data_IF_106303567409
#
_entry.id   IF_106303567409
#
_cell.length_a   1.000
_cell.length_b   1.000
_cell.length_c   1.000
_cell.angle_alpha   90.00
_cell.angle_beta   90.00
_cell.angle_gamma   90.00
#
_symmetry.space_group_name_H-M   'P 1'
#
loop_
_entity.id
_entity.type
_entity.pdbx_description
1 polymer ?
2 polymer ?
3 non-polymer ?
4 water ?
#
# COMPACT_ATOMS: atom_id res chain seq x y z
N UNK A 3 -1.59 -34.28 -7.09
CA UNK A 3 -2.13 -34.19 -5.73
C UNK A 3 -1.18 -33.44 -4.79
N UNK A 4 -1.75 -32.60 -3.94
CA UNK A 4 -0.99 -31.93 -2.90
C UNK A 4 -0.88 -32.83 -1.67
N UNK A 5 0.22 -32.67 -0.93
CA UNK A 5 0.49 -33.53 0.21
C UNK A 5 1.15 -32.75 1.33
N UNK A 6 0.88 -33.17 2.56
CA UNK A 6 1.54 -32.61 3.74
C UNK A 6 2.91 -33.25 3.88
N UNK A 7 3.95 -32.49 3.57
CA UNK A 7 5.32 -32.97 3.69
C UNK A 7 6.18 -31.93 4.38
N UNK A 8 7.44 -32.24 4.67
CA UNK A 8 8.31 -31.22 5.29
C UNK A 8 8.40 -29.93 4.51
N UNK A 9 8.38 -30.02 3.17
CA UNK A 9 8.42 -28.81 2.35
C UNK A 9 7.22 -27.91 2.63
N UNK A 10 6.01 -28.46 2.51
CA UNK A 10 4.81 -27.66 2.77
C UNK A 10 4.76 -27.21 4.23
N UNK A 11 5.24 -28.04 5.15
CA UNK A 11 5.28 -27.64 6.54
C UNK A 11 6.08 -26.37 6.72
N UNK A 12 7.22 -26.25 6.03
CA UNK A 12 8.00 -25.03 6.11
C UNK A 12 7.30 -23.88 5.39
N UNK A 13 6.62 -24.17 4.28
CA UNK A 13 5.87 -23.13 3.59
C UNK A 13 4.82 -22.51 4.50
N UNK A 14 4.14 -23.34 5.31
CA UNK A 14 3.16 -22.81 6.25
C UNK A 14 3.84 -22.01 7.35
N UNK A 15 5.00 -22.47 7.83
CA UNK A 15 5.74 -21.71 8.84
C UNK A 15 6.14 -20.35 8.31
N UNK A 16 6.58 -20.29 7.05
CA UNK A 16 6.91 -19.00 6.44
C UNK A 16 5.68 -18.12 6.35
N UNK A 17 4.56 -18.68 5.88
CA UNK A 17 3.33 -17.91 5.76
C UNK A 17 2.90 -17.34 7.11
N UNK A 18 3.04 -18.12 8.18
CA UNK A 18 2.67 -17.60 9.50
C UNK A 18 3.64 -16.52 9.96
N UNK A 19 4.93 -16.68 9.67
CA UNK A 19 5.90 -15.66 10.06
C UNK A 19 5.61 -14.33 9.38
N UNK A 20 5.33 -14.37 8.07
CA UNK A 20 4.98 -13.15 7.35
C UNK A 20 3.73 -12.50 7.95
N UNK A 21 2.69 -13.31 8.18
CA UNK A 21 1.45 -12.78 8.76
C UNK A 21 1.72 -12.09 10.09
N UNK A 22 2.45 -12.76 10.99
CA UNK A 22 2.71 -12.19 12.30
C UNK A 22 3.38 -10.82 12.19
N UNK A 23 4.43 -10.72 11.36
CA UNK A 23 5.10 -9.44 11.19
C UNK A 23 4.26 -8.46 10.38
N UNK A 24 3.47 -8.96 9.43
CA UNK A 24 2.53 -8.11 8.70
C UNK A 24 1.57 -7.42 9.66
N UNK A 25 1.08 -8.13 10.67
CA UNK A 25 0.16 -7.53 11.63
C UNK A 25 0.89 -6.54 12.53
N UNK A 26 2.14 -6.83 12.86
CA UNK A 26 2.90 -5.91 13.71
C UNK A 26 3.34 -4.68 12.93
N UNK A 27 3.58 -4.82 11.62
CA UNK A 27 4.11 -3.72 10.84
C UNK A 27 3.03 -2.74 10.41
N UNK A 28 1.80 -3.20 10.20
CA UNK A 28 0.76 -2.36 9.63
C UNK A 28 -0.40 -2.21 10.62
N UNK A 29 -0.80 -0.98 10.94
CA UNK A 29 -1.84 -0.76 11.95
C UNK A 29 -3.18 -1.34 11.55
N UNK A 30 -3.82 -0.74 10.55
CA UNK A 30 -5.18 -1.10 10.17
C UNK A 30 -5.12 -2.23 9.15
N UNK A 31 -5.31 -3.46 9.61
CA UNK A 31 -5.36 -4.62 8.73
C UNK A 31 -6.70 -4.64 7.98
N UNK A 32 -6.76 -5.49 6.95
CA UNK A 32 -8.01 -5.59 6.19
C UNK A 32 -9.13 -6.15 7.05
N UNK A 33 -8.80 -7.06 7.97
CA UNK A 33 -9.82 -7.63 8.85
C UNK A 33 -10.47 -6.55 9.69
N UNK A 34 -9.67 -5.68 10.30
CA UNK A 34 -10.22 -4.59 11.10
C UNK A 34 -10.92 -3.56 10.22
N UNK A 35 -10.38 -3.29 9.03
CA UNK A 35 -10.99 -2.32 8.13
C UNK A 35 -12.36 -2.78 7.67
N UNK A 36 -12.48 -4.06 7.28
CA UNK A 36 -13.76 -4.58 6.84
C UNK A 36 -14.82 -4.47 7.94
N UNK A 37 -14.45 -4.79 9.17
CA UNK A 37 -15.38 -4.66 10.28
C UNK A 37 -15.87 -3.22 10.43
N UNK A 38 -14.94 -2.26 10.32
CA UNK A 38 -15.31 -0.85 10.38
C UNK A 38 -16.24 -0.50 9.23
N UNK A 39 -15.87 -0.92 8.02
CA UNK A 39 -16.64 -0.55 6.83
C UNK A 39 -18.06 -1.08 6.87
N UNK A 40 -18.34 -2.08 7.70
CA UNK A 40 -19.67 -2.64 7.84
C UNK A 40 -20.31 -2.30 9.19
N UNK A 41 -19.66 -1.45 9.99
CA UNK A 41 -20.14 -1.17 11.33
C UNK A 41 -20.11 -2.40 12.21
N UNK A 42 -19.64 -3.52 11.65
CA UNK A 42 -19.65 -4.81 12.33
C UNK A 42 -18.57 -4.89 13.40
N UNK A 43 -18.52 -3.88 14.26
CA UNK A 43 -17.54 -3.83 15.35
C UNK A 43 -17.78 -2.61 16.21
N UNK A 44 -16.79 -2.25 17.03
CA UNK A 44 -16.92 -1.09 17.91
C UNK A 44 -15.71 -0.19 17.67
N UNK A 45 -15.39 0.65 18.67
CA UNK A 45 -14.56 1.82 18.41
C UNK A 45 -15.23 2.57 17.27
N UNK A 46 -14.78 2.29 16.04
CA UNK A 46 -15.49 2.58 14.80
C UNK A 46 -16.32 3.86 14.80
N UNK A 47 -17.40 3.87 14.02
CA UNK A 47 -18.17 5.07 13.74
C UNK A 47 -17.23 6.17 13.26
N UNK A 48 -16.58 5.98 12.11
CA UNK A 48 -15.74 7.05 11.57
C UNK A 48 -16.57 8.23 11.09
N UNK A 49 -16.00 9.42 11.22
CA UNK A 49 -16.64 10.61 10.68
C UNK A 49 -16.62 10.56 9.16
N UNK A 50 -17.80 10.66 8.55
CA UNK A 50 -17.92 10.56 7.10
C UNK A 50 -17.75 11.95 6.49
N UNK A 51 -16.76 12.10 5.62
CA UNK A 51 -16.59 13.30 4.83
C UNK A 51 -17.16 13.01 3.45
N UNK A 52 -18.27 13.67 3.12
CA UNK A 52 -18.97 13.45 1.86
C UNK A 52 -19.24 14.75 1.09
N UNK A 53 -19.11 15.90 1.72
CA UNK A 53 -19.28 17.18 1.05
C UNK A 53 -18.31 18.17 1.68
N UNK A 54 -18.29 19.38 1.14
CA UNK A 54 -17.34 20.38 1.63
C UNK A 54 -17.63 20.76 3.09
N UNK A 55 -18.91 20.78 3.47
CA UNK A 55 -19.26 21.16 4.84
C UNK A 55 -18.80 20.11 5.84
N UNK A 56 -18.96 18.82 5.50
CA UNK A 56 -18.52 17.74 6.38
C UNK A 56 -17.01 17.61 6.39
N UNK A 57 -16.33 18.04 5.32
CA UNK A 57 -14.87 18.09 5.35
C UNK A 57 -14.39 19.08 6.40
N UNK A 58 -14.97 20.28 6.41
CA UNK A 58 -14.58 21.28 7.40
C UNK A 58 -14.83 20.78 8.82
N UNK A 59 -16.02 20.23 9.06
CA UNK A 59 -16.29 19.67 10.38
C UNK A 59 -15.41 18.47 10.68
N UNK A 60 -15.04 17.70 9.65
CA UNK A 60 -14.18 16.55 9.86
C UNK A 60 -12.78 16.95 10.27
N UNK A 61 -12.21 17.96 9.60
CA UNK A 61 -10.88 18.44 9.99
C UNK A 61 -10.86 18.90 11.44
N UNK A 62 -11.98 19.44 11.93
CA UNK A 62 -12.04 19.87 13.33
C UNK A 62 -12.15 18.68 14.27
N UNK A 63 -13.00 17.71 13.93
CA UNK A 63 -13.32 16.62 14.84
C UNK A 63 -12.37 15.43 14.73
N UNK A 64 -11.69 15.25 13.61
CA UNK A 64 -10.75 14.14 13.44
C UNK A 64 -9.39 14.57 13.95
N UNK A 65 -8.71 13.66 14.64
CA UNK A 65 -7.34 13.91 15.13
C UNK A 65 -6.37 13.35 14.10
N UNK A 66 -6.05 14.18 13.11
CA UNK A 66 -5.08 13.79 12.08
C UNK A 66 -3.67 13.82 12.67
N UNK A 67 -2.92 12.74 12.46
CA UNK A 67 -1.59 12.65 13.02
C UNK A 67 -0.73 13.84 12.63
N UNK A 68 -0.86 14.32 11.40
CA UNK A 68 -0.13 15.49 10.93
C UNK A 68 -0.86 16.79 11.26
N UNK A 69 -1.41 16.89 12.46
CA UNK A 69 -2.27 18.01 12.84
C UNK A 69 -1.41 19.18 13.34
N UNK A 70 -1.44 19.42 14.65
CA UNK A 70 -0.74 20.55 15.26
C UNK A 70 -1.48 21.84 14.94
N UNK A 71 -2.11 22.47 15.94
CA UNK A 71 -2.81 23.75 15.69
C UNK A 71 -1.87 24.89 15.33
N UNK A 72 -0.56 24.71 15.45
CA UNK A 72 0.40 25.78 15.19
C UNK A 72 0.85 25.87 13.75
N UNK A 73 0.79 24.77 13.00
CA UNK A 73 1.33 24.77 11.65
C UNK A 73 0.44 25.54 10.69
N UNK A 74 1.04 25.99 9.60
CA UNK A 74 0.31 26.68 8.53
C UNK A 74 -0.14 25.67 7.48
N UNK A 75 -1.43 25.69 7.15
CA UNK A 75 -2.00 24.78 6.19
C UNK A 75 -2.55 25.54 5.00
N UNK A 76 -2.51 24.90 3.83
CA UNK A 76 -3.00 25.53 2.61
C UNK A 76 -4.45 25.99 2.79
N UNK A 77 -4.83 27.00 2.00
CA UNK A 77 -6.20 27.47 2.01
C UNK A 77 -7.11 26.63 1.11
N UNK A 78 -6.54 25.85 0.20
CA UNK A 78 -7.31 24.96 -0.66
C UNK A 78 -7.47 23.60 0.01
N UNK A 79 -8.71 23.11 0.04
CA UNK A 79 -8.95 21.79 0.61
C UNK A 79 -8.22 20.72 -0.21
N UNK A 80 -8.17 20.90 -1.54
CA UNK A 80 -7.52 19.92 -2.39
C UNK A 80 -6.05 19.74 -2.02
N UNK A 81 -5.40 20.80 -1.58
CA UNK A 81 -3.98 20.69 -1.24
C UNK A 81 -3.81 20.15 0.18
N UNK A 82 -4.66 20.59 1.11
CA UNK A 82 -4.64 20.00 2.44
C UNK A 82 -4.82 18.49 2.36
N UNK A 83 -5.70 18.02 1.48
CA UNK A 83 -5.90 16.59 1.31
C UNK A 83 -4.65 15.95 0.72
N UNK A 84 -4.10 16.56 -0.34
CA UNK A 84 -2.87 16.04 -0.94
C UNK A 84 -1.77 15.91 0.09
N UNK A 85 -1.68 16.86 1.03
CA UNK A 85 -0.67 16.79 2.07
C UNK A 85 -0.92 15.63 3.01
N UNK A 86 -2.17 15.36 3.36
CA UNK A 86 -2.48 14.20 4.18
C UNK A 86 -2.00 12.91 3.53
N UNK A 87 -2.25 12.77 2.23
CA UNK A 87 -1.75 11.60 1.51
C UNK A 87 -0.24 11.51 1.58
N UNK A 88 0.45 12.65 1.40
CA UNK A 88 1.91 12.66 1.51
C UNK A 88 2.35 12.12 2.87
N UNK A 89 1.75 12.63 3.94
CA UNK A 89 2.12 12.17 5.28
C UNK A 89 1.89 10.67 5.42
N UNK A 90 0.73 10.19 4.97
CA UNK A 90 0.43 8.76 5.09
C UNK A 90 1.41 7.92 4.29
N UNK A 91 1.77 8.38 3.09
CA UNK A 91 2.72 7.63 2.26
C UNK A 91 4.06 7.50 2.96
N UNK A 92 4.59 8.60 3.49
CA UNK A 92 5.86 8.56 4.21
C UNK A 92 5.81 7.53 5.32
N UNK A 93 4.73 7.54 6.12
CA UNK A 93 4.55 6.51 7.13
C UNK A 93 4.56 5.12 6.51
N UNK A 94 3.85 4.94 5.39
CA UNK A 94 3.78 3.63 4.76
C UNK A 94 5.15 3.16 4.29
N UNK A 95 6.00 4.06 3.83
CA UNK A 95 7.35 3.68 3.43
C UNK A 95 8.10 3.05 4.60
N UNK A 96 7.87 3.58 5.80
CA UNK A 96 8.55 3.05 6.98
C UNK A 96 7.95 1.72 7.42
N UNK A 97 6.62 1.63 7.44
CA UNK A 97 5.97 0.35 7.72
C UNK A 97 6.41 -0.73 6.74
N UNK A 98 6.46 -0.38 5.45
CA UNK A 98 6.89 -1.36 4.45
C UNK A 98 8.36 -1.71 4.62
N UNK A 99 9.19 -0.71 4.93
CA UNK A 99 10.59 -0.98 5.18
C UNK A 99 10.77 -1.93 6.37
N UNK A 100 10.04 -1.68 7.45
CA UNK A 100 10.09 -2.59 8.59
C UNK A 100 9.64 -3.99 8.19
N UNK A 101 8.51 -4.10 7.50
CA UNK A 101 8.02 -5.40 7.09
C UNK A 101 9.04 -6.12 6.21
N UNK A 102 9.68 -5.39 5.30
CA UNK A 102 10.68 -6.01 4.42
C UNK A 102 11.78 -6.67 5.22
N UNK A 103 12.28 -5.97 6.26
CA UNK A 103 13.34 -6.53 7.08
C UNK A 103 12.93 -7.83 7.76
N UNK A 104 11.64 -8.04 7.97
CA UNK A 104 11.16 -9.26 8.61
C UNK A 104 11.02 -10.43 7.64
N UNK A 105 11.25 -10.21 6.35
CA UNK A 105 11.14 -11.26 5.35
C UNK A 105 12.41 -12.09 5.37
N UNK A 106 12.35 -13.37 5.75
CA UNK A 106 13.56 -14.19 5.81
C UNK A 106 14.49 -14.00 4.63
N UNK A 107 15.72 -13.56 4.89
CA UNK A 107 16.73 -13.40 3.88
C UNK A 107 16.93 -11.97 3.39
N UNK A 108 15.95 -11.09 3.61
CA UNK A 108 16.01 -9.75 3.02
C UNK A 108 17.21 -8.97 3.57
N UNK A 109 17.41 -8.98 4.88
CA UNK A 109 18.48 -8.18 5.46
C UNK A 109 19.85 -8.65 4.98
N UNK A 110 19.99 -9.93 4.66
CA UNK A 110 21.26 -10.47 4.17
C UNK A 110 21.51 -10.17 2.70
N UNK A 111 20.61 -9.45 2.04
CA UNK A 111 20.83 -9.07 0.65
C UNK A 111 21.77 -7.87 0.56
N UNK A 112 22.31 -7.66 -0.63
CA UNK A 112 23.04 -6.42 -0.91
C UNK A 112 22.24 -5.23 -0.44
N UNK A 113 22.79 -4.47 0.51
CA UNK A 113 22.06 -3.32 1.05
C UNK A 113 21.59 -2.39 -0.07
N UNK A 114 22.40 -2.23 -1.11
CA UNK A 114 22.01 -1.40 -2.23
C UNK A 114 20.89 -2.03 -3.04
N UNK A 115 20.79 -3.36 -3.03
CA UNK A 115 19.64 -4.03 -3.67
C UNK A 115 18.39 -3.91 -2.80
N UNK A 116 18.54 -3.99 -1.48
CA UNK A 116 17.41 -3.74 -0.60
C UNK A 116 16.80 -2.37 -0.87
N UNK A 117 17.65 -1.37 -1.09
CA UNK A 117 17.16 -0.03 -1.41
C UNK A 117 16.36 -0.05 -2.71
N UNK A 118 16.87 -0.75 -3.73
CA UNK A 118 16.18 -0.76 -5.02
C UNK A 118 14.85 -1.49 -4.91
N UNK A 119 14.79 -2.59 -4.16
CA UNK A 119 13.53 -3.31 -4.00
C UNK A 119 12.51 -2.46 -3.25
N UNK A 120 12.94 -1.77 -2.20
CA UNK A 120 12.03 -0.89 -1.47
C UNK A 120 11.56 0.26 -2.37
N UNK A 121 12.49 0.88 -3.10
CA UNK A 121 12.14 1.99 -3.97
C UNK A 121 10.97 1.64 -4.89
N UNK A 122 11.06 0.50 -5.58
CA UNK A 122 10.04 0.14 -6.55
C UNK A 122 8.85 -0.60 -5.94
N UNK A 123 8.98 -1.10 -4.73
CA UNK A 123 7.91 -1.90 -4.14
C UNK A 123 6.92 -1.14 -3.30
N UNK A 124 7.32 -0.01 -2.74
CA UNK A 124 6.49 0.67 -1.74
C UNK A 124 5.15 1.06 -2.33
N UNK A 125 5.15 1.66 -3.52
CA UNK A 125 3.92 2.21 -4.07
C UNK A 125 2.99 1.13 -4.60
N UNK A 126 3.53 0.06 -5.18
CA UNK A 126 2.68 -1.09 -5.51
C UNK A 126 2.06 -1.65 -4.25
N UNK A 127 2.81 -1.69 -3.15
CA UNK A 127 2.27 -2.17 -1.88
C UNK A 127 1.28 -1.18 -1.30
N UNK A 128 1.52 0.11 -1.49
CA UNK A 128 0.59 1.11 -0.97
C UNK A 128 -0.79 0.92 -1.58
N UNK A 129 -0.84 0.71 -2.91
CA UNK A 129 -2.13 0.57 -3.58
C UNK A 129 -2.78 -0.77 -3.24
N UNK A 130 -1.98 -1.81 -3.02
CA UNK A 130 -2.53 -3.06 -2.51
C UNK A 130 -3.17 -2.85 -1.14
N UNK A 131 -2.41 -2.28 -0.20
CA UNK A 131 -2.94 -2.02 1.13
C UNK A 131 -4.10 -1.04 1.10
N UNK A 132 -4.03 -0.02 0.23
CA UNK A 132 -5.09 0.98 0.18
C UNK A 132 -6.44 0.35 -0.15
N UNK A 133 -6.45 -0.71 -0.96
CA UNK A 133 -7.71 -1.37 -1.30
C UNK A 133 -8.40 -1.93 -0.06
N UNK A 134 -7.63 -2.40 0.92
CA UNK A 134 -8.23 -2.94 2.13
C UNK A 134 -9.11 -1.91 2.83
N UNK A 135 -8.77 -0.62 2.67
CA UNK A 135 -9.50 0.46 3.32
C UNK A 135 -10.54 1.10 2.43
N UNK A 136 -10.82 0.48 1.28
CA UNK A 136 -11.75 1.04 0.30
C UNK A 136 -12.95 0.11 0.12
N UNK A 137 -14.13 0.71 -0.02
CA UNK A 137 -15.23 0.03 -0.70
C UNK A 137 -15.66 0.92 -1.86
N UNK A 138 -16.82 0.68 -2.44
CA UNK A 138 -17.19 1.47 -3.61
C UNK A 138 -17.72 2.85 -3.25
N UNK A 139 -17.96 3.14 -1.98
CA UNK A 139 -18.46 4.45 -1.58
C UNK A 139 -17.36 5.41 -1.16
N UNK A 140 -16.26 4.90 -0.62
CA UNK A 140 -15.21 5.79 -0.15
C UNK A 140 -14.04 5.00 0.40
N UNK A 141 -13.27 5.67 1.26
CA UNK A 141 -12.01 5.13 1.76
C UNK A 141 -11.82 5.54 3.20
N UNK A 142 -11.40 4.58 4.04
CA UNK A 142 -11.02 4.88 5.42
C UNK A 142 -9.77 5.74 5.44
N UNK A 143 -9.76 6.75 6.31
CA UNK A 143 -8.60 7.60 6.50
C UNK A 143 -8.36 7.77 8.00
N UNK A 144 -7.15 8.24 8.32
CA UNK A 144 -6.74 8.54 9.70
C UNK A 144 -6.95 7.32 10.59
N UNK A 145 -6.31 6.22 10.20
CA UNK A 145 -6.42 4.95 10.90
C UNK A 145 -7.86 4.66 11.33
N UNK A 146 -8.79 4.83 10.39
CA UNK A 146 -10.17 4.51 10.62
C UNK A 146 -10.99 5.58 11.31
N UNK A 147 -10.37 6.69 11.72
CA UNK A 147 -11.13 7.75 12.36
C UNK A 147 -12.12 8.39 11.41
N UNK A 148 -11.79 8.44 10.11
CA UNK A 148 -12.64 9.09 9.14
C UNK A 148 -12.87 8.22 7.93
N UNK A 149 -13.91 8.60 7.17
CA UNK A 149 -14.27 7.95 5.92
C UNK A 149 -14.59 9.03 4.91
N UNK A 150 -13.85 9.07 3.81
CA UNK A 150 -14.03 10.10 2.79
C UNK A 150 -14.60 9.47 1.53
N UNK A 151 -15.70 10.02 1.04
CA UNK A 151 -16.43 9.40 -0.06
C UNK A 151 -15.65 9.50 -1.37
N UNK A 152 -15.95 8.56 -2.26
CA UNK A 152 -15.34 8.56 -3.57
C UNK A 152 -15.77 9.77 -4.40
N UNK A 153 -17.06 10.11 -4.35
CA UNK A 153 -17.54 11.22 -5.16
C UNK A 153 -17.02 12.56 -4.67
N UNK A 154 -16.83 12.72 -3.36
CA UNK A 154 -16.22 13.95 -2.86
C UNK A 154 -14.81 14.12 -3.40
N UNK A 155 -14.05 13.02 -3.44
CA UNK A 155 -12.69 13.08 -3.98
C UNK A 155 -12.70 13.40 -5.48
N UNK A 156 -13.72 12.91 -6.20
CA UNK A 156 -13.82 13.23 -7.62
C UNK A 156 -14.21 14.69 -7.85
N UNK A 157 -14.90 15.30 -6.88
CA UNK A 157 -15.36 16.67 -7.04
C UNK A 157 -14.27 17.71 -6.81
N UNK A 158 -13.10 17.30 -6.31
CA UNK A 158 -12.01 18.24 -6.15
C UNK A 158 -11.60 18.83 -7.50
N UNK A 159 -11.15 20.08 -7.48
CA UNK A 159 -10.81 20.76 -8.72
C UNK A 159 -9.71 20.01 -9.46
N UNK A 160 -9.68 20.20 -10.78
CA UNK A 160 -8.60 19.62 -11.58
C UNK A 160 -7.26 20.14 -11.07
N UNK A 161 -6.21 19.30 -11.07
CA UNK A 161 -6.26 17.89 -11.47
C UNK A 161 -6.40 16.93 -10.29
N UNK A 162 -6.76 17.46 -9.12
CA UNK A 162 -6.81 16.62 -7.92
C UNK A 162 -8.03 15.70 -7.93
N UNK A 163 -9.12 16.10 -8.59
CA UNK A 163 -10.28 15.23 -8.69
C UNK A 163 -10.00 13.90 -9.36
N UNK A 164 -8.88 13.78 -10.06
CA UNK A 164 -8.49 12.54 -10.73
C UNK A 164 -7.43 11.76 -9.96
N UNK A 165 -7.08 12.19 -8.75
CA UNK A 165 -5.99 11.55 -8.02
C UNK A 165 -6.37 10.15 -7.58
N UNK A 166 -7.48 10.01 -6.86
CA UNK A 166 -7.81 8.74 -6.21
C UNK A 166 -8.66 7.83 -7.07
N UNK A 167 -9.29 8.34 -8.13
CA UNK A 167 -10.21 7.53 -8.91
C UNK A 167 -9.57 6.25 -9.44
N UNK A 168 -8.39 6.29 -10.06
CA UNK A 168 -7.76 5.03 -10.50
C UNK A 168 -7.56 4.04 -9.37
N UNK A 169 -7.30 4.52 -8.15
CA UNK A 169 -7.10 3.61 -7.03
C UNK A 169 -8.41 2.92 -6.65
N UNK A 170 -9.50 3.67 -6.56
CA UNK A 170 -10.81 3.06 -6.34
C UNK A 170 -11.11 2.04 -7.43
N UNK A 171 -10.85 2.41 -8.69
CA UNK A 171 -11.13 1.50 -9.80
C UNK A 171 -10.36 0.19 -9.64
N UNK A 172 -9.08 0.28 -9.27
CA UNK A 172 -8.29 -0.93 -9.03
C UNK A 172 -8.81 -1.69 -7.83
N UNK A 173 -9.15 -0.98 -6.74
CA UNK A 173 -9.55 -1.65 -5.52
C UNK A 173 -10.81 -2.50 -5.74
N UNK A 174 -11.78 -1.97 -6.47
CA UNK A 174 -13.00 -2.71 -6.73
C UNK A 174 -12.68 -4.07 -7.34
N UNK A 175 -11.92 -4.08 -8.44
CA UNK A 175 -11.52 -5.34 -9.05
C UNK A 175 -10.71 -6.19 -8.08
N UNK A 176 -9.74 -5.57 -7.41
CA UNK A 176 -8.85 -6.33 -6.54
C UNK A 176 -9.58 -6.94 -5.36
N UNK A 177 -10.52 -6.19 -4.76
CA UNK A 177 -11.22 -6.68 -3.58
C UNK A 177 -12.21 -7.78 -3.92
N UNK A 178 -12.66 -7.87 -5.18
CA UNK A 178 -13.50 -9.00 -5.58
C UNK A 178 -12.77 -10.32 -5.41
N UNK A 179 -11.44 -10.30 -5.41
CA UNK A 179 -10.68 -11.53 -5.14
C UNK A 179 -10.87 -12.02 -3.71
N UNK A 180 -11.38 -11.16 -2.82
CA UNK A 180 -11.73 -11.54 -1.45
C UNK A 180 -10.52 -12.14 -0.71
N UNK A 181 -9.37 -11.48 -0.85
CA UNK A 181 -8.20 -11.88 -0.10
C UNK A 181 -8.30 -11.40 1.35
N UNK A 182 -7.71 -12.15 2.27
CA UNK A 182 -7.60 -11.76 3.67
C UNK A 182 -6.15 -11.39 3.99
N UNK A 183 -5.93 -10.97 5.24
CA UNK A 183 -4.59 -10.54 5.63
C UNK A 183 -3.57 -11.66 5.45
N UNK A 184 -3.99 -12.91 5.64
CA UNK A 184 -3.07 -14.03 5.47
C UNK A 184 -2.59 -14.14 4.03
N UNK A 185 -3.50 -14.00 3.06
CA UNK A 185 -3.09 -13.96 1.66
C UNK A 185 -2.27 -12.69 1.39
N UNK A 186 -2.73 -11.55 1.90
CA UNK A 186 -2.04 -10.28 1.64
C UNK A 186 -0.60 -10.32 2.11
N UNK A 187 -0.35 -10.90 3.29
CA UNK A 187 0.99 -10.88 3.85
C UNK A 187 2.02 -11.48 2.90
N UNK A 188 1.68 -12.61 2.28
CA UNK A 188 2.60 -13.24 1.33
C UNK A 188 2.65 -12.45 0.03
N UNK A 189 1.49 -11.98 -0.45
CA UNK A 189 1.45 -11.29 -1.72
C UNK A 189 2.39 -10.10 -1.74
N UNK A 190 2.28 -9.19 -0.75
CA UNK A 190 3.15 -8.02 -0.74
C UNK A 190 4.60 -8.44 -0.54
N UNK A 191 4.85 -9.53 0.19
CA UNK A 191 6.22 -10.02 0.31
C UNK A 191 6.76 -10.47 -1.03
N UNK A 192 5.91 -11.06 -1.87
CA UNK A 192 6.32 -11.43 -3.22
C UNK A 192 6.63 -10.19 -4.03
N UNK A 193 5.86 -9.11 -3.82
CA UNK A 193 6.07 -7.88 -4.57
C UNK A 193 7.43 -7.28 -4.25
N UNK A 194 7.74 -7.15 -2.96
CA UNK A 194 8.99 -6.51 -2.55
C UNK A 194 10.18 -7.21 -3.18
N UNK A 195 10.10 -8.52 -3.37
CA UNK A 195 11.23 -9.30 -3.87
C UNK A 195 11.07 -9.64 -5.35
N UNK A 196 10.62 -8.68 -6.14
CA UNK A 196 10.64 -8.80 -7.59
C UNK A 196 12.10 -8.70 -8.05
N UNK A 197 12.65 -9.82 -8.52
CA UNK A 197 14.00 -9.85 -9.01
C UNK A 197 14.20 -9.21 -10.36
N UNK A 198 13.20 -8.49 -10.87
CA UNK A 198 13.27 -7.86 -12.19
C UNK A 198 13.21 -6.33 -12.10
N UNK A 199 13.40 -5.76 -10.90
CA UNK A 199 13.47 -4.32 -10.79
C UNK A 199 14.72 -3.81 -11.52
N UNK A 200 14.64 -2.63 -12.12
CA UNK A 200 15.83 -2.05 -12.73
C UNK A 200 16.88 -1.70 -11.69
N UNK A 201 18.13 -1.99 -12.00
CA UNK A 201 19.24 -1.58 -11.17
C UNK A 201 19.76 -2.63 -10.20
N UNK A 202 19.10 -3.76 -10.08
CA UNK A 202 19.58 -4.80 -9.18
C UNK A 202 20.95 -5.31 -9.63
N UNK A 203 21.79 -5.63 -8.65
CA UNK A 203 23.14 -6.11 -8.91
C UNK A 203 23.35 -7.58 -8.56
N UNK A 204 22.68 -8.07 -7.53
CA UNK A 204 22.85 -9.44 -7.05
C UNK A 204 21.48 -10.12 -7.14
N UNK A 205 21.10 -10.50 -8.37
CA UNK A 205 19.72 -10.90 -8.61
C UNK A 205 19.42 -12.32 -8.12
N UNK A 206 20.39 -13.22 -8.15
CA UNK A 206 20.11 -14.61 -7.80
C UNK A 206 19.52 -14.76 -6.41
N UNK A 207 20.10 -14.19 -5.35
CA UNK A 207 19.52 -14.37 -4.01
C UNK A 207 18.11 -13.81 -3.90
N UNK A 208 17.74 -12.88 -4.79
CA UNK A 208 16.40 -12.31 -4.76
C UNK A 208 15.39 -13.28 -5.35
N UNK A 209 15.69 -13.82 -6.53
CA UNK A 209 14.79 -14.80 -7.14
C UNK A 209 14.67 -16.04 -6.28
N UNK A 210 15.73 -16.41 -5.56
CA UNK A 210 15.64 -17.57 -4.67
C UNK A 210 14.68 -17.30 -3.53
N UNK A 211 14.66 -16.09 -2.99
CA UNK A 211 13.71 -15.75 -1.94
C UNK A 211 12.31 -15.63 -2.52
N UNK A 212 12.17 -15.02 -3.70
CA UNK A 212 10.84 -14.82 -4.26
C UNK A 212 10.20 -16.14 -4.67
N UNK A 213 11.00 -17.11 -5.15
CA UNK A 213 10.44 -18.42 -5.46
C UNK A 213 9.90 -19.08 -4.21
N UNK A 214 10.64 -19.03 -3.11
CA UNK A 214 10.14 -19.53 -1.83
C UNK A 214 8.83 -18.85 -1.46
N UNK A 215 8.73 -17.54 -1.70
CA UNK A 215 7.52 -16.81 -1.37
C UNK A 215 6.38 -17.16 -2.32
N UNK A 216 6.69 -17.37 -3.61
CA UNK A 216 5.65 -17.74 -4.56
C UNK A 216 5.09 -19.12 -4.25
N UNK A 217 5.93 -20.03 -3.77
CA UNK A 217 5.43 -21.32 -3.32
C UNK A 217 4.51 -21.17 -2.12
N UNK A 218 4.94 -20.37 -1.13
CA UNK A 218 4.12 -20.18 0.05
C UNK A 218 2.79 -19.53 -0.29
N UNK A 219 2.79 -18.62 -1.27
CA UNK A 219 1.56 -17.96 -1.66
C UNK A 219 0.60 -18.96 -2.32
N UNK A 220 1.11 -19.75 -3.26
CA UNK A 220 0.25 -20.69 -3.97
C UNK A 220 -0.39 -21.66 -2.99
N UNK A 221 0.40 -22.20 -2.05
CA UNK A 221 -0.15 -23.08 -1.03
C UNK A 221 -1.19 -22.36 -0.19
N UNK A 222 -0.91 -21.10 0.19
CA UNK A 222 -1.87 -20.31 0.94
C UNK A 222 -3.19 -20.18 0.18
N UNK A 223 -3.10 -19.87 -1.13
CA UNK A 223 -4.31 -19.66 -1.93
C UNK A 223 -5.13 -20.94 -2.05
N UNK A 224 -4.50 -22.06 -2.39
CA UNK A 224 -5.22 -23.32 -2.48
C UNK A 224 -5.85 -23.70 -1.15
N UNK A 225 -5.10 -23.55 -0.06
CA UNK A 225 -5.62 -23.94 1.25
C UNK A 225 -6.75 -23.03 1.71
N UNK A 226 -6.75 -21.77 1.28
CA UNK A 226 -7.62 -20.77 1.87
C UNK A 226 -8.78 -20.34 0.99
N UNK A 227 -8.79 -20.71 -0.28
CA UNK A 227 -9.83 -20.31 -1.23
C UNK A 227 -10.28 -21.52 -2.03
N UNK A 228 -10.97 -22.47 -1.38
CA UNK A 228 -11.41 -23.67 -2.11
C UNK A 228 -12.31 -23.35 -3.28
N UNK A 229 -13.20 -22.37 -3.14
CA UNK A 229 -14.18 -22.04 -4.17
C UNK A 229 -13.66 -21.05 -5.20
N UNK A 230 -12.44 -21.22 -5.68
CA UNK A 230 -11.93 -20.33 -6.72
C UNK A 230 -10.53 -20.77 -7.19
N UNK A 231 -10.48 -21.71 -8.13
CA UNK A 231 -9.21 -22.01 -8.77
C UNK A 231 -8.80 -20.85 -9.66
N UNK A 232 -7.50 -20.80 -9.97
CA UNK A 232 -6.86 -19.75 -10.78
C UNK A 232 -6.61 -18.50 -9.94
N UNK A 233 -6.91 -18.50 -8.64
CA UNK A 233 -6.66 -17.32 -7.83
C UNK A 233 -5.19 -16.92 -7.88
N UNK A 234 -4.29 -17.90 -7.91
CA UNK A 234 -2.86 -17.61 -7.95
C UNK A 234 -2.49 -16.84 -9.21
N UNK A 235 -2.93 -17.33 -10.37
CA UNK A 235 -2.59 -16.66 -11.63
C UNK A 235 -3.22 -15.28 -11.69
N UNK A 236 -4.48 -15.14 -11.29
CA UNK A 236 -5.11 -13.82 -11.25
C UNK A 236 -4.31 -12.86 -10.39
N UNK A 237 -3.80 -13.36 -9.26
CA UNK A 237 -3.09 -12.49 -8.33
C UNK A 237 -1.77 -12.02 -8.93
N UNK A 238 -1.00 -12.92 -9.53
CA UNK A 238 0.22 -12.53 -10.21
C UNK A 238 -0.07 -11.45 -11.25
N UNK A 239 -1.12 -11.64 -12.05
CA UNK A 239 -1.48 -10.65 -13.06
C UNK A 239 -1.87 -9.31 -12.46
N UNK A 240 -2.26 -9.28 -11.19
CA UNK A 240 -2.61 -8.01 -10.56
C UNK A 240 -1.37 -7.17 -10.25
N UNK A 241 -0.21 -7.79 -10.07
CA UNK A 241 1.03 -7.02 -9.99
C UNK A 241 1.23 -6.19 -11.26
N UNK A 242 1.03 -6.83 -12.42
CA UNK A 242 1.10 -6.10 -13.67
C UNK A 242 0.25 -4.83 -13.63
N UNK A 243 -1.02 -4.97 -13.26
CA UNK A 243 -1.88 -3.79 -13.16
C UNK A 243 -1.34 -2.79 -12.16
N UNK A 244 -0.66 -3.26 -11.11
CA UNK A 244 -0.10 -2.34 -10.13
C UNK A 244 1.01 -1.49 -10.74
N UNK A 245 1.93 -2.13 -11.47
CA UNK A 245 2.99 -1.37 -12.12
C UNK A 245 2.43 -0.31 -13.05
N UNK A 246 1.27 -0.57 -13.66
CA UNK A 246 0.70 0.39 -14.58
C UNK A 246 0.10 1.59 -13.85
N UNK A 247 -0.62 1.34 -12.75
CA UNK A 247 -1.18 2.46 -11.99
C UNK A 247 -0.09 3.28 -11.33
N UNK A 248 1.00 2.63 -10.91
CA UNK A 248 2.16 3.38 -10.44
C UNK A 248 2.71 4.26 -11.54
N UNK A 249 2.77 3.72 -12.76
CA UNK A 249 3.20 4.53 -13.90
C UNK A 249 2.18 5.63 -14.21
N UNK A 250 0.90 5.27 -14.25
CA UNK A 250 -0.15 6.27 -14.46
C UNK A 250 -0.13 7.33 -13.37
N UNK A 251 0.24 6.95 -12.15
CA UNK A 251 0.26 7.89 -11.04
C UNK A 251 1.47 8.82 -11.09
N UNK A 252 2.61 8.33 -11.61
CA UNK A 252 3.76 9.20 -11.80
C UNK A 252 3.43 10.31 -12.78
N UNK A 253 2.76 9.97 -13.88
CA UNK A 253 2.38 10.97 -14.86
C UNK A 253 1.45 12.01 -14.25
N UNK A 254 0.43 11.56 -13.52
CA UNK A 254 -0.45 12.49 -12.83
C UNK A 254 0.33 13.40 -11.89
N UNK A 255 1.36 12.85 -11.23
CA UNK A 255 2.14 13.64 -10.27
C UNK A 255 2.91 14.74 -10.96
N UNK A 256 3.25 14.58 -12.25
CA UNK A 256 3.99 15.60 -12.96
C UNK A 256 3.10 16.77 -13.38
N UNK A 257 1.83 16.49 -13.69
CA UNK A 257 0.88 17.57 -13.95
C UNK A 257 0.81 18.51 -12.75
N UNK A 258 0.61 17.95 -11.57
CA UNK A 258 0.53 18.75 -10.35
C UNK A 258 1.84 19.43 -10.03
N UNK A 259 2.97 18.89 -10.50
CA UNK A 259 4.25 19.53 -10.22
C UNK A 259 4.43 20.80 -11.05
N UNK A 260 4.05 20.76 -12.32
CA UNK A 260 4.17 21.90 -13.21
C UNK A 260 2.78 22.51 -13.43
N UNK A 261 2.22 23.07 -12.35
CA UNK A 261 0.88 23.65 -12.40
C UNK A 261 0.50 24.28 -11.07
N UNK A 262 1.00 23.70 -9.98
CA UNK A 262 0.73 24.19 -8.63
C UNK A 262 1.99 24.87 -8.10
N UNK A 263 1.77 25.95 -7.31
CA UNK A 263 2.83 26.80 -6.76
C UNK A 263 4.18 26.11 -6.67
N UNK A 264 4.55 25.68 -5.47
CA UNK A 264 5.71 24.82 -5.27
C UNK A 264 5.33 23.36 -5.18
N UNK A 265 4.23 23.06 -4.48
CA UNK A 265 3.75 21.69 -4.29
C UNK A 265 4.90 20.77 -3.88
N UNK A 266 5.43 21.07 -2.69
CA UNK A 266 6.60 20.37 -2.18
C UNK A 266 6.28 18.89 -1.94
N UNK A 267 7.03 18.02 -2.62
CA UNK A 267 6.98 16.59 -2.34
C UNK A 267 7.97 16.26 -1.23
N UNK A 268 7.52 15.51 -0.24
CA UNK A 268 8.40 15.13 0.86
C UNK A 268 9.67 14.48 0.31
N UNK A 269 10.84 14.85 0.83
CA UNK A 269 12.09 14.32 0.23
C UNK A 269 12.11 12.81 0.09
N UNK A 270 11.54 12.08 1.04
CA UNK A 270 11.49 10.63 0.91
C UNK A 270 10.76 10.23 -0.36
N UNK A 271 9.59 10.83 -0.61
CA UNK A 271 8.85 10.55 -1.83
C UNK A 271 9.66 10.93 -3.08
N UNK A 272 10.52 11.94 -2.97
CA UNK A 272 11.33 12.34 -4.13
C UNK A 272 12.40 11.29 -4.45
N UNK A 273 13.06 10.76 -3.43
CA UNK A 273 13.98 9.64 -3.66
C UNK A 273 13.30 8.51 -4.42
N UNK A 274 12.08 8.17 -4.00
CA UNK A 274 11.39 7.04 -4.61
C UNK A 274 11.06 7.33 -6.07
N UNK A 275 10.54 8.53 -6.35
CA UNK A 275 10.08 8.86 -7.69
C UNK A 275 11.21 9.24 -8.64
N UNK A 276 12.37 9.67 -8.12
CA UNK A 276 13.47 10.05 -8.98
C UNK A 276 13.95 8.84 -9.79
N UNK A 277 13.92 8.98 -11.11
CA UNK A 277 14.39 7.93 -12.01
C UNK A 277 13.63 6.62 -11.79
N UNK A 278 12.31 6.73 -11.67
CA UNK A 278 11.49 5.56 -11.42
C UNK A 278 11.11 4.87 -12.73
N UNK A 279 9.98 5.25 -13.30
CA UNK A 279 9.51 4.65 -14.55
C UNK A 279 9.43 5.69 -15.67
N UNK B 4 21.87 9.18 -4.59
CA UNK B 4 21.51 7.95 -3.88
C UNK B 4 20.05 8.01 -3.43
N UNK B 5 19.72 7.20 -2.42
CA UNK B 5 18.44 7.28 -1.73
C UNK B 5 18.79 7.35 -0.23
N UNK B 6 19.34 8.49 0.17
CA UNK B 6 19.91 8.63 1.51
C UNK B 6 18.91 8.26 2.59
N UNK B 7 17.68 8.78 2.49
CA UNK B 7 16.66 8.46 3.48
C UNK B 7 16.38 6.96 3.50
N UNK B 8 16.04 6.40 2.34
CA UNK B 8 15.83 4.96 2.25
C UNK B 8 17.02 4.19 2.83
N UNK B 9 18.24 4.61 2.49
CA UNK B 9 19.41 3.97 3.05
C UNK B 9 19.41 4.04 4.57
N UNK B 10 19.12 5.24 5.10
CA UNK B 10 19.05 5.42 6.55
C UNK B 10 18.05 4.46 7.17
N UNK B 11 16.86 4.36 6.57
CA UNK B 11 15.80 3.52 7.13
C UNK B 11 16.22 2.05 7.16
N UNK B 12 16.86 1.57 6.09
CA UNK B 12 17.31 0.19 6.07
C UNK B 12 18.30 -0.10 7.20
N UNK B 13 19.00 0.92 7.68
CA UNK B 13 19.99 0.75 8.75
C UNK B 13 19.38 1.04 10.12
X LIG C 1 -4.39 7.74 1.21
X LIG C 1 -1.92 7.85 0.72
X LIG C 1 -4.61 8.25 2.63
X LIG C 1 -1.80 7.83 -0.80
X LIG C 1 -2.84 5.81 1.79
X LIG C 1 -5.18 9.66 2.63
X LIG C 1 -0.84 8.83 -1.41
X LIG C 1 -2.58 6.86 -1.69
X LIG C 1 -0.63 8.90 -2.91
X LIG C 1 -1.79 4.00 2.44
X LIG C 1 -3.12 3.88 2.78
X LIG C 1 1.44 10.12 -2.73
X LIG C 1 -2.38 6.92 -3.20
X LIG C 1 -1.40 7.94 -3.81
X LIG C 1 1.76 11.61 -2.88
X LIG C 1 -0.77 2.87 2.78
X LIG C 1 -3.63 2.60 3.51
X LIG C 1 -5.87 11.32 4.21
X LIG C 1 -1.23 1.63 3.48
X LIG C 1 -2.66 1.49 3.85
X LIG C 1 0.68 12.39 -2.13
X LIG C 1 2.59 9.29 -3.29
X LIG C 1 -5.25 12.12 5.36
X LIG C 1 -6.94 11.96 3.33
X LIG C 1 -5.71 13.55 5.63
X LIG C 1 -7.40 13.39 3.60
X LIG C 1 -6.79 14.19 4.75
X LIG C 1 -8.58 15.65 5.23
X LIG C 1 -3.07 7.12 1.21
X LIG C 1 -3.76 4.99 2.38
X LIG C 1 -1.62 5.18 1.84
X LIG C 1 -5.45 10.01 3.97
X LIG C 1 0.26 9.84 -3.45
X LIG C 1 2.87 9.31 -4.52
X LIG C 1 3.29 8.59 -2.50
X LIG C 1 -7.21 15.50 4.99
X LIG C 1 -4.40 8.47 0.57
X LIG C 1 -5.06 7.08 0.98
X LIG C 1 -1.12 7.46 1.10
X LIG C 1 -1.99 8.77 1.02
X LIG C 1 -5.23 7.66 3.08
X LIG C 1 -3.76 8.24 3.10
X LIG C 1 -4.55 10.29 2.26
X LIG C 1 -6.01 9.68 2.13
X LIG C 1 -0.37 9.41 -0.86
X LIG C 1 -3.17 6.25 -1.31
X LIG C 1 1.31 9.90 -1.80
X LIG C 1 -2.85 6.34 -3.76
X LIG C 1 -1.27 7.97 -4.74
X LIG C 1 2.62 11.80 -2.50
X LIG C 1 1.75 11.85 -3.82
X LIG C 1 0.13 2.96 2.55
X LIG C 1 -4.53 2.50 3.75
X LIG C 1 -0.63 0.95 3.68
X LIG C 1 -2.95 0.72 4.28
X LIG C 1 0.88 12.41 -1.18
X LIG C 1 -0.18 11.97 -2.26
X LIG C 1 0.65 13.30 -2.47
X LIG C 1 -4.60 11.74 5.90
X LIG C 1 -7.32 11.48 2.63
X LIG C 1 -5.34 14.04 6.32
X LIG C 1 -8.06 13.78 3.06
X LIG C 1 -8.98 16.20 4.53
X LIG C 1 -9.01 14.78 5.23
X LIG C 1 -8.72 16.07 6.09
#
# INVERSE_FOLDING_TARGET
GSHMQLNPESADLRALAKHLYDSYIKSFPLTKAKARAILTGKTTDKSPFVIYDMNSLMMGEDKIKFKHITPLQEQSKEVAIRIFQGCQFRSVEAVQEITEYAKSIPGFVNLDLNDQVTLLKYGVHEIIYTMLASLMNKDGVLISEGQGFMTREFLKSLRKPFGDFMEPKFEFAVKFNALELDDSDLAIFIAVIILSGDRPGLLNVKPIEDIQDNLLQALELQLKLNHPESSQLFAKLLQKMTDLRQIVTEHVQLLQVIKKTETDMSLHPLLQEIYKDLY
LTERHKILHRLLQEG
P7F C09 C10 C11 C12 C13 C14 C15 C16 C17 C18 C19 C20 C21 C22 C23 C24 C25 C26 C27 C28 C29 C30 C31 C32 C33 C34 C35 C36 N07 N08 O01 O02 O03 O04 O05 O06 H091 H092 H102 H101 H112 H111 H141 H142 H151 H161 H201 H211 H221 H232 H231 H241 H251 H271 H281 H292 H291 H293 H311 H321 H331 H341 H363 H362 H361
#
